data_IF_286895464876
#
_entry.id   IF_286895464876
#
_cell.length_a   1.000
_cell.length_b   1.000
_cell.length_c   1.000
_cell.angle_alpha   90.00
_cell.angle_beta   90.00
_cell.angle_gamma   90.00
#
_symmetry.space_group_name_H-M   'P 1'
#
loop_
_entity.id
_entity.type
_entity.pdbx_description
1 polymer ?
#
# COMPACT_ATOMS: atom_id res chain seq x y z
N UNK A 1 15.74 -12.60 10.32
CA UNK A 1 15.41 -12.30 9.01
C UNK A 1 14.78 -11.10 9.02
N UNK A 2 15.47 -9.96 8.97
CA UNK A 2 14.90 -8.97 9.19
C UNK A 2 14.29 -8.15 7.60
N UNK A 3 14.93 -8.59 6.41
CA UNK A 3 14.81 -8.68 5.21
C UNK A 3 13.62 -9.01 4.74
N UNK A 4 13.45 -10.40 5.01
CA UNK A 4 11.86 -10.68 4.81
C UNK A 4 10.40 -9.92 4.74
N UNK A 5 10.92 -9.39 6.41
CA UNK A 5 9.74 -8.85 6.80
C UNK A 5 8.97 -7.34 5.56
N UNK A 6 10.51 -6.80 5.30
CA UNK A 6 10.54 -5.50 4.44
C UNK A 6 9.96 -6.04 3.05
N UNK A 7 10.63 -6.76 2.54
CA UNK A 7 10.22 -7.13 1.01
C UNK A 7 8.84 -7.45 1.24
N UNK A 8 8.17 -8.44 2.28
CA UNK A 8 6.50 -8.56 2.76
C UNK A 8 5.63 -7.66 2.99
N UNK A 9 5.91 -6.05 3.50
CA UNK A 9 5.92 -5.11 3.44
C UNK A 9 5.95 -4.71 2.12
N UNK A 10 6.57 -3.70 1.72
CA UNK A 10 6.58 -3.74 0.12
C UNK A 10 5.47 -4.17 -0.69
N UNK A 11 5.24 -5.65 -0.63
CA UNK A 11 4.37 -6.69 -1.84
C UNK A 11 3.19 -6.06 -0.97
N UNK A 12 2.43 -6.15 0.12
CA UNK A 12 1.03 -5.60 0.55
C UNK A 12 1.24 -4.13 0.14
N UNK A 13 2.23 -3.47 0.43
CA UNK A 13 1.97 -2.36 0.17
C UNK A 13 1.52 -1.72 -1.63
N UNK A 14 2.54 -2.33 -2.07
CA UNK A 14 1.56 -2.25 -3.44
C UNK A 14 0.58 -3.31 -4.18
N UNK A 15 -0.08 -4.06 -3.15
CA UNK A 15 -0.82 -5.13 -3.51
C UNK A 15 -1.92 -3.71 -2.79
N UNK A 16 -2.01 -3.12 -2.00
CA UNK A 16 -3.11 -2.13 -1.69
C UNK A 16 -3.08 -0.98 -2.47
N UNK A 17 -1.69 -0.41 -2.79
CA UNK A 17 -1.89 0.78 -4.06
C UNK A 17 -2.77 0.41 -5.00
N UNK A 18 -2.52 -0.60 -5.48
CA UNK A 18 -3.29 -1.14 -7.06
C UNK A 18 -4.53 -1.34 -6.61
N UNK A 19 -4.97 -1.87 -5.61
CA UNK A 19 -6.25 -2.29 -5.15
C UNK A 19 -7.33 -1.32 -4.78
N UNK A 20 -6.83 0.21 -4.15
CA UNK A 20 -7.51 0.77 -3.73
C UNK A 20 -7.24 2.50 -4.70
N UNK A 21 -6.39 2.39 -5.39
CA UNK A 21 -6.12 3.17 -6.96
C UNK A 21 -6.82 2.90 -7.75
N UNK A 22 -7.30 1.58 -8.28
CA UNK A 22 -8.03 0.92 -8.56
C UNK A 22 -9.65 1.36 -8.81
N UNK A 23 -9.41 1.27 -7.20
CA UNK A 23 -11.02 1.53 -6.52
C UNK A 23 -11.43 2.99 -6.95
N UNK A 24 -10.57 4.10 -6.51
CA UNK A 24 -10.24 5.67 -6.07
C UNK A 24 -10.72 6.01 -8.06
N UNK A 25 -10.24 5.18 -9.00
CA UNK A 25 -10.32 5.40 -10.24
C UNK A 25 -11.65 5.31 -11.39
N UNK A 26 -11.81 3.92 -11.17
CA UNK A 26 -12.70 3.49 -11.95
C UNK A 26 -13.79 2.72 -10.60
N UNK A 27 -13.69 2.43 -9.47
CA UNK A 27 -14.75 1.87 -8.81
C UNK A 27 -14.65 0.35 -8.57
N UNK A 28 -13.72 -0.26 -9.36
CA UNK A 28 -13.63 -1.34 -9.33
C UNK A 28 -12.46 -2.10 -8.42
N UNK A 29 -12.87 -2.78 -7.18
CA UNK A 29 -13.71 -4.03 -6.85
C UNK A 29 -14.92 -3.47 -5.63
N UNK A 30 -14.80 -1.84 -4.96
CA UNK A 30 -15.83 -1.66 -4.22
C UNK A 30 -16.90 -0.78 -4.54
N UNK A 31 -17.05 -0.41 -5.68
CA UNK A 31 -17.76 0.37 -6.19
C UNK A 31 -18.18 1.70 -5.98
N UNK A 32 -16.99 2.60 -5.36
CA UNK A 32 -16.82 3.65 -4.54
C UNK A 32 -17.81 3.79 -3.67
N UNK A 33 -18.19 2.96 -2.44
CA UNK A 33 -19.20 3.59 -1.89
C UNK A 33 -18.91 3.88 -0.72
N UNK A 34 -17.33 3.98 -0.42
CA UNK A 34 -16.70 5.29 0.24
C UNK A 34 -15.53 6.00 0.10
N UNK A 35 -15.87 6.95 -0.66
CA UNK A 35 -13.86 7.76 -1.11
C UNK A 35 -13.08 8.16 0.20
N UNK A 36 -14.02 8.15 1.30
CA UNK A 36 -12.66 8.43 2.16
C UNK A 36 -12.14 7.38 3.09
N UNK A 37 -12.22 6.15 2.89
CA UNK A 37 -11.95 4.90 2.80
C UNK A 37 -10.73 4.60 2.23
N UNK A 38 -11.08 4.83 0.51
CA UNK A 38 -10.01 4.70 -0.31
C UNK A 38 -9.01 5.74 0.18
N UNK A 39 -8.79 6.96 -0.13
CA UNK A 39 -8.36 8.03 0.69
C UNK A 39 -7.06 7.62 1.27
N UNK A 40 -8.12 6.92 2.83
CA UNK A 40 -7.42 7.16 3.70
C UNK A 40 -6.44 5.77 3.84
N UNK A 41 -6.87 4.57 3.18
CA UNK A 41 -6.30 3.38 2.63
C UNK A 41 -4.90 3.27 1.88
N UNK A 42 -5.09 4.21 0.90
CA UNK A 42 -4.07 4.54 0.02
C UNK A 42 -3.04 5.22 0.40
N UNK A 43 -2.90 6.19 1.53
CA UNK A 43 -2.28 7.51 2.03
C UNK A 43 -1.63 6.23 2.96
N UNK A 44 -2.73 5.24 4.16
CA UNK A 44 -1.09 3.88 4.34
C UNK A 44 -0.73 3.01 4.21
N UNK A 45 -1.00 3.31 2.54
CA UNK A 45 -0.17 1.70 1.83
C UNK A 45 1.04 2.62 1.24
N UNK A 46 1.26 3.86 0.89
CA UNK A 46 1.92 4.79 0.83
C UNK A 46 3.17 5.11 1.42
N UNK A 47 2.79 5.14 3.33
CA UNK A 47 3.57 5.03 4.24
C UNK A 47 3.75 3.85 4.07
N UNK A 48 3.20 2.52 4.28
CA UNK A 48 3.64 1.24 4.42
C UNK A 48 5.33 1.02 3.49
N UNK A 49 5.02 1.79 2.30
CA UNK A 49 5.65 1.34 1.24
C UNK A 49 6.89 2.61 1.67
N UNK A 50 6.70 3.44 1.94
CA UNK A 50 8.12 4.26 1.86
C UNK A 50 9.14 3.79 3.50
N UNK A 51 8.22 3.60 4.13
CA UNK A 51 8.91 2.42 5.22
C UNK A 51 9.35 1.60 5.55
N UNK A 52 8.87 0.76 4.88
CA UNK A 52 9.41 -0.36 4.37
C UNK A 52 11.05 -0.56 3.21
N UNK A 53 10.40 0.34 2.15
CA UNK A 53 11.87 0.58 1.07
C UNK A 53 12.71 1.32 2.26
N UNK A 54 12.54 2.13 3.46
CA UNK A 54 13.96 3.15 4.40
C UNK A 54 14.28 1.95 4.90
N UNK A 55 13.53 1.16 5.16
CA UNK A 55 14.06 0.03 6.48
C UNK A 55 14.87 -0.75 5.31
N UNK A 56 14.33 -1.23 4.46
CA UNK A 56 15.31 -2.34 3.62
C UNK A 56 16.51 -1.81 2.95
N UNK A 57 16.51 -0.08 2.50
CA UNK A 57 17.61 0.03 1.99
C UNK A 57 18.62 0.18 3.21
N UNK A 58 18.52 0.96 4.22
CA UNK A 58 19.08 1.02 5.58
C UNK A 58 20.07 -1.01 5.78
N UNK A 59 19.12 -1.69 5.22
CA UNK A 59 19.75 -2.80 5.85
C UNK A 59 20.76 -3.76 4.30
N UNK A 60 20.43 -3.02 3.60
CA UNK A 60 21.45 -3.66 2.18
C UNK A 60 23.14 -2.96 2.17
#
# INVERSE_FOLDING_TARGET
MPKALCIVGMAVAGILLLLFGLDLGLGIPFGKINMMMNVGFLICAVVLAYLSWSTFREQT
#
